data_IF_754208169841
#
_entry.id   IF_754208169841
#
_cell.length_a   1.000
_cell.length_b   1.000
_cell.length_c   1.000
_cell.angle_alpha   90.00
_cell.angle_beta   90.00
_cell.angle_gamma   90.00
#
_symmetry.space_group_name_H-M   'P 1'
#
loop_
_entity.id
_entity.type
_entity.pdbx_description
1 polymer ?
#
# COMPACT_ATOMS: atom_id res chain seq x y z
N UNK A 1 -5.22 -10.49 3.92
CA UNK A 1 -4.19 -9.76 2.68
C UNK A 1 -4.13 -8.17 3.53
N UNK A 2 -5.07 -7.40 4.01
CA UNK A 2 -4.96 -5.96 4.28
C UNK A 2 -3.11 -6.31 5.66
N UNK A 3 -3.39 -7.01 6.44
CA UNK A 3 -2.62 -7.80 7.34
C UNK A 3 -1.56 -8.12 7.05
N UNK A 4 -1.35 -8.55 5.54
CA UNK A 4 -0.06 -9.51 5.38
C UNK A 4 0.39 -8.48 4.69
N UNK A 5 -0.29 -7.23 4.24
CA UNK A 5 0.65 -6.69 3.45
C UNK A 5 1.55 -5.19 4.33
N UNK A 6 -0.13 -4.94 5.30
CA UNK A 6 0.95 -4.25 6.68
C UNK A 6 2.42 -4.59 7.63
N UNK A 7 2.36 -6.30 7.77
CA UNK A 7 3.20 -6.66 8.05
C UNK A 7 4.22 -6.74 7.33
N UNK A 8 4.16 -7.38 6.09
CA UNK A 8 5.38 -6.65 4.89
C UNK A 8 6.11 -5.71 4.95
N UNK A 9 5.48 -4.29 4.94
CA UNK A 9 5.83 -3.68 5.12
C UNK A 9 6.71 -3.61 6.75
N UNK A 10 6.22 -3.78 7.73
CA UNK A 10 7.00 -3.45 8.81
C UNK A 10 8.27 -4.75 8.97
N UNK A 11 8.21 -6.00 8.19
CA UNK A 11 9.31 -6.54 7.94
C UNK A 11 10.32 -6.28 7.10
N UNK A 12 10.38 -5.39 5.94
CA UNK A 12 11.13 -4.08 5.33
C UNK A 12 11.31 -2.92 6.34
N UNK A 13 11.22 -3.05 7.30
CA UNK A 13 11.71 -1.74 8.59
C UNK A 13 11.01 -0.25 7.92
N UNK A 14 9.91 -0.69 7.19
CA UNK A 14 9.01 0.08 7.16
C UNK A 14 7.86 0.99 7.88
N UNK A 15 7.72 2.20 8.39
CA UNK A 15 6.28 2.33 9.42
C UNK A 15 5.46 3.19 8.15
N UNK A 16 4.64 2.04 7.45
CA UNK A 16 3.30 2.89 6.47
C UNK A 16 2.29 3.42 7.39
N UNK A 17 1.17 5.02 7.42
CA UNK A 17 0.06 5.26 7.32
C UNK A 17 -0.65 4.17 7.33
N UNK A 18 -1.07 3.78 7.91
CA UNK A 18 -2.68 2.74 8.00
C UNK A 18 -4.30 3.06 7.95
N UNK A 19 -4.98 3.47 6.72
CA UNK A 19 -6.40 3.75 7.11
C UNK A 19 -6.85 2.56 6.92
N UNK A 20 -7.70 2.21 8.30
CA UNK A 20 -8.88 1.29 8.19
C UNK A 20 -10.14 1.70 7.90
N UNK A 21 -10.84 2.30 6.23
CA UNK A 21 -11.60 2.17 5.43
C UNK A 21 -13.01 1.67 6.53
N UNK A 22 -13.25 1.17 6.91
CA UNK A 22 -14.08 0.13 7.55
C UNK A 22 -14.53 0.28 8.80
N UNK A 23 -13.23 1.08 9.37
CA UNK A 23 -13.75 2.12 10.76
C UNK A 23 -13.87 3.79 10.59
N UNK A 24 -13.56 4.16 9.19
CA UNK A 24 -13.57 5.61 9.11
C UNK A 24 -14.96 6.58 8.35
N UNK A 25 -15.37 7.39 8.97
CA UNK A 25 -16.68 7.86 8.74
C UNK A 25 -16.56 8.62 7.45
N UNK A 26 -15.60 8.61 6.82
CA UNK A 26 -15.15 8.59 4.85
C UNK A 26 -15.05 7.60 4.44
N UNK A 27 -14.90 6.66 5.63
CA UNK A 27 -14.75 4.68 4.71
C UNK A 27 -15.02 4.39 3.07
N UNK A 28 -16.44 4.95 3.13
CA UNK A 28 -17.63 4.36 1.60
C UNK A 28 -16.57 5.40 0.45
N UNK A 29 -16.79 7.12 1.10
CA UNK A 29 -16.58 7.59 0.40
C UNK A 29 -15.22 7.52 -0.21
N UNK A 30 -13.94 7.19 0.28
CA UNK A 30 -12.48 6.52 0.29
C UNK A 30 -12.53 5.63 -1.01
N UNK A 31 -13.26 4.62 -0.52
CA UNK A 31 -13.63 3.37 -1.48
C UNK A 31 -14.35 3.78 -2.90
N UNK A 32 -15.13 4.33 -2.76
CA UNK A 32 -15.29 4.64 -3.90
C UNK A 32 -14.87 5.65 -4.95
N UNK A 33 -13.89 6.48 -4.22
CA UNK A 33 -12.76 6.96 -5.30
C UNK A 33 -11.71 6.38 -5.56
N UNK A 34 -11.52 5.32 -4.75
CA UNK A 34 -10.16 4.33 -4.74
C UNK A 34 -10.31 3.41 -6.34
N UNK A 35 -11.95 3.07 -6.54
CA UNK A 35 -12.49 2.36 -7.59
C UNK A 35 -12.41 3.50 -8.54
N UNK A 36 -12.73 4.17 -8.62
CA UNK A 36 -12.75 5.56 -9.56
C UNK A 36 -11.38 5.67 -10.11
N UNK A 37 -10.38 5.21 -9.20
CA UNK A 37 -8.82 5.08 -9.46
C UNK A 37 -8.28 3.96 -10.57
N UNK A 38 -9.64 3.21 -10.92
CA UNK A 38 -9.19 1.88 -10.78
C UNK A 38 -8.61 0.59 -10.00
N UNK A 39 -8.59 1.14 -9.13
CA UNK A 39 -8.42 -0.03 -7.72
C UNK A 39 -10.01 -1.04 -7.22
N UNK A 40 -8.95 -2.58 -7.84
CA UNK A 40 -10.03 -3.69 -7.86
C UNK A 40 -9.37 -4.76 -7.48
N UNK A 41 -9.80 -5.18 -6.05
CA UNK A 41 -10.36 -4.56 -5.86
C UNK A 41 -9.82 -3.18 -4.56
N UNK A 42 -10.94 -2.63 -4.19
CA UNK A 42 -10.60 -0.93 -3.36
C UNK A 42 -9.34 -1.54 -2.26
N UNK A 43 -9.63 -2.20 -1.33
CA UNK A 43 -8.68 -2.34 -0.85
C UNK A 43 -7.75 -3.98 -0.95
N UNK A 44 -6.26 -3.87 0.20
CA UNK A 44 -5.89 -2.62 -0.15
C UNK A 44 -5.24 -1.84 -1.09
N UNK A 45 -5.30 -0.63 -1.11
CA UNK A 45 -4.37 0.07 -2.30
C UNK A 45 -3.55 1.07 -1.20
N UNK A 46 -1.95 0.50 -2.04
CA UNK A 46 -0.41 1.21 -0.94
C UNK A 46 -0.47 2.24 -2.37
N UNK A 47 0.30 3.55 -1.31
CA UNK A 47 0.84 4.30 -1.86
C UNK A 47 1.82 4.38 -1.34
N UNK A 48 3.11 4.96 -2.30
CA UNK A 48 4.67 5.15 -1.68
C UNK A 48 4.86 6.25 -2.35
N UNK A 49 5.67 7.09 -2.27
CA UNK A 49 5.76 8.68 -2.45
C UNK A 49 4.82 9.58 -2.81
N UNK A 50 3.66 8.90 -2.24
CA UNK A 50 2.84 9.65 -2.95
C UNK A 50 1.73 9.49 -4.28
N UNK A 51 2.23 8.39 -4.63
CA UNK A 51 2.13 7.65 -6.05
C UNK A 51 1.21 6.32 -5.66
N UNK A 52 0.41 6.19 -6.78
CA UNK A 52 -0.25 4.27 -6.18
C UNK A 52 0.59 3.68 -6.44
N UNK A 53 0.76 2.51 -6.09
CA UNK A 53 1.59 1.72 -6.79
C UNK A 53 0.85 0.37 -7.06
N UNK A 54 -0.07 -0.08 -6.07
CA UNK A 54 -0.98 -1.00 -6.56
C UNK A 54 -1.99 -1.61 -5.72
N UNK A 55 -2.30 -2.63 -5.97
CA UNK A 55 -2.80 -3.92 -4.61
C UNK A 55 -2.41 -4.67 -4.18
N UNK A 56 -2.69 -5.63 -3.58
CA UNK A 56 -1.92 -7.28 -2.65
C UNK A 56 -0.95 -7.49 -4.05
N UNK A 57 -1.56 -8.22 -5.03
CA UNK A 57 -0.85 -8.67 -5.82
C UNK A 57 0.34 -7.88 -6.74
N UNK A 58 0.14 -6.50 -6.75
CA UNK A 58 1.17 -5.64 -7.38
C UNK A 58 2.18 -5.82 -6.17
N UNK A 59 2.25 -5.81 -4.87
CA UNK A 59 3.00 -5.23 -4.04
C UNK A 59 3.43 -6.38 -4.09
N UNK A 60 3.15 -7.94 -3.58
CA UNK A 60 4.02 -9.22 -3.68
C UNK A 60 4.70 -9.23 -5.10
N UNK A 61 4.20 -8.83 -6.04
CA UNK A 61 4.78 -8.97 -7.29
C UNK A 61 6.52 -8.01 -7.15
N UNK A 62 6.29 -6.79 -6.37
CA UNK A 62 7.40 -6.22 -6.61
C UNK A 62 7.92 -6.51 -5.64
N UNK A 63 7.49 -7.08 -4.54
CA UNK A 63 8.35 -7.72 -3.28
C UNK A 63 9.18 -8.73 -4.20
N UNK A 64 9.02 -9.53 -4.64
CA UNK A 64 9.62 -11.06 -5.52
C UNK A 64 10.61 -10.71 -6.60
N UNK A 65 10.41 -9.42 -7.17
CA UNK A 65 11.47 -8.93 -8.16
C UNK A 65 12.63 -7.93 -7.58
N UNK A 66 11.86 -7.52 -5.79
CA UNK A 66 13.17 -6.78 -5.84
C UNK A 66 13.09 -5.15 -5.39
N UNK A 67 12.03 -4.84 -7.07
CA UNK A 67 12.00 -3.19 -6.55
C UNK A 67 10.78 -2.83 -5.79
N UNK A 68 10.29 -3.58 -4.96
CA UNK A 68 9.64 -2.76 -3.85
C UNK A 68 10.33 -2.10 -2.96
N UNK A 69 11.94 -2.69 -2.62
CA UNK A 69 12.62 -2.17 -1.53
C UNK A 69 13.07 -0.89 -2.18
N UNK A 70 13.60 -1.06 -3.86
CA UNK A 70 13.97 0.61 -4.40
C UNK A 70 13.13 1.63 -3.95
N UNK A 71 11.61 1.36 -4.28
CA UNK A 71 10.34 2.08 -4.25
C UNK A 71 10.65 2.83 -3.01
N UNK A 72 10.63 1.90 -1.88
CA UNK A 72 10.90 2.91 -0.46
C UNK A 72 12.01 3.34 -0.51
N UNK A 73 13.21 3.03 -0.27
CA UNK A 73 14.38 3.87 -0.65
C UNK A 73 14.12 4.91 -1.01
N UNK A 74 13.57 5.29 -2.53
CA UNK A 74 13.57 6.39 -2.88
C UNK A 74 12.58 7.21 -2.57
N UNK A 75 11.61 6.47 -1.50
CA UNK A 75 10.86 6.94 -0.75
C UNK A 75 10.74 8.00 0.62
N UNK A 76 12.21 7.48 0.56
CA UNK A 76 12.67 7.61 1.98
C UNK A 76 12.03 7.00 3.12
N UNK A 77 11.59 5.55 3.33
CA UNK A 77 10.56 5.29 3.78
C UNK A 77 11.42 4.41 4.50
N UNK A 78 12.59 3.78 4.03
CA UNK A 78 13.59 2.96 4.92
C UNK A 78 15.04 3.73 4.55
N UNK A 79 16.30 2.63 4.92
CA UNK A 79 17.93 3.38 4.99
C UNK A 79 18.93 2.60 4.08
N UNK A 80 18.20 1.26 4.85
CA UNK A 80 19.14 -0.03 4.37
C UNK A 80 19.94 -0.27 3.05
#
# INVERSE_FOLDING_TARGET
MCHSIKQLFYELGASPAVHELDNDSYGREMEWALRGMGCNPSVPAVFIGGKFVGSSKDIISLHVDGSLKQLLMDAKAIWF
#
